data_IF_113641915363
#
_entry.id   IF_113641915363
#
_cell.length_a   1.000
_cell.length_b   1.000
_cell.length_c   1.000
_cell.angle_alpha   90.00
_cell.angle_beta   90.00
_cell.angle_gamma   90.00
#
_symmetry.space_group_name_H-M   'P 1'
#
loop_
_entity.id
_entity.type
_entity.pdbx_description
1 polymer ?
#
# COMPACT_ATOMS: atom_id res chain seq x y z
N UNK A 1 -11.81 13.26 -6.75
CA UNK A 1 -11.52 14.07 -7.31
C UNK A 1 -9.76 14.38 -6.49
N UNK A 2 -9.23 14.62 -7.20
CA UNK A 2 -7.55 14.90 -6.61
C UNK A 2 -7.50 15.87 -5.88
N UNK A 3 -6.35 15.82 -5.15
CA UNK A 3 -6.11 16.89 -4.01
C UNK A 3 -5.86 18.58 -4.92
N UNK A 4 -6.00 20.20 -4.94
CA UNK A 4 -6.32 21.20 -5.49
C UNK A 4 -4.75 21.48 -6.02
N UNK A 5 -3.61 21.74 -5.04
CA UNK A 5 -2.54 21.86 -5.39
C UNK A 5 -1.61 20.91 -6.36
N UNK A 6 -0.78 21.09 -6.43
CA UNK A 6 0.20 20.27 -7.45
C UNK A 6 1.31 21.03 -7.79
N UNK A 7 2.62 20.24 -7.82
CA UNK A 7 3.71 20.61 -8.19
C UNK A 7 4.43 19.28 -9.39
N UNK A 8 4.86 19.61 -10.13
CA UNK A 8 6.07 18.53 -11.08
C UNK A 8 7.53 19.34 -10.70
N UNK A 9 8.34 18.60 -10.71
CA UNK A 9 9.84 18.94 -10.40
C UNK A 9 10.47 17.87 -11.69
N UNK A 10 10.98 18.37 -12.84
CA UNK A 10 11.92 17.59 -13.83
C UNK A 10 13.10 18.09 -13.68
N UNK A 11 13.60 16.96 -13.58
CA UNK A 11 15.25 17.29 -13.95
C UNK A 11 15.78 15.67 -14.71
N UNK A 12 17.30 15.29 -14.67
CA UNK A 12 18.28 15.18 -15.30
C UNK A 12 17.91 13.41 -14.88
N UNK A 13 17.99 13.51 -13.34
CA UNK A 13 18.07 12.51 -12.46
C UNK A 13 16.99 11.92 -11.86
N UNK A 14 15.93 13.12 -11.68
CA UNK A 14 14.72 12.74 -11.06
C UNK A 14 13.50 13.43 -11.44
N UNK A 15 12.57 13.15 -11.53
CA UNK A 15 10.63 13.53 -11.34
C UNK A 15 10.51 13.34 -10.41
N UNK A 16 9.74 14.32 -9.93
CA UNK A 16 9.10 14.49 -8.15
C UNK A 16 7.61 15.10 -8.99
N UNK A 17 6.64 14.43 -8.67
CA UNK A 17 5.45 14.75 -8.71
C UNK A 17 4.48 14.90 -7.32
N UNK A 18 4.14 16.22 -6.63
CA UNK A 18 3.36 16.47 -5.73
C UNK A 18 1.76 16.72 -6.04
N UNK A 19 0.48 16.43 -5.29
CA UNK A 19 -0.54 16.77 -5.14
C UNK A 19 -0.80 17.16 -3.66
N UNK A 20 -1.53 18.12 -3.16
CA UNK A 20 -1.73 18.37 -1.61
C UNK A 20 -2.96 19.36 -1.58
N UNK A 21 -3.69 19.29 -0.78
CA UNK A 21 -4.82 19.92 0.13
C UNK A 21 -5.61 19.18 0.82
N UNK A 22 -7.18 19.87 0.47
CA UNK A 22 -8.29 19.24 1.37
C UNK A 22 -9.10 18.16 0.19
N UNK A 23 -9.42 16.88 0.41
CA UNK A 23 -9.77 16.88 -0.86
C UNK A 23 -11.63 17.60 -0.90
N UNK A 24 -11.45 17.35 -2.24
CA UNK A 24 -13.02 18.04 -2.62
C UNK A 24 -13.71 17.73 -2.69
N UNK A 25 -14.24 16.49 -2.24
CA UNK A 25 -15.76 15.66 -1.51
C UNK A 25 -15.38 15.23 0.04
N UNK A 26 -14.70 15.76 1.02
CA UNK A 26 -14.29 14.94 1.94
C UNK A 26 -12.75 16.51 2.68
N UNK A 27 -13.75 17.68 2.80
CA UNK A 27 -12.59 18.36 3.04
C UNK A 27 -12.59 18.46 4.77
N UNK A 28 -12.64 17.40 5.47
CA UNK A 28 -12.23 17.76 6.77
C UNK A 28 -10.63 16.83 6.86
N UNK A 29 -10.39 16.16 5.42
CA UNK A 29 -9.14 15.42 5.23
C UNK A 29 -8.18 16.23 4.37
N UNK A 30 -7.01 16.73 5.33
CA UNK A 30 -5.83 17.01 4.11
C UNK A 30 -4.95 15.61 3.61
N UNK A 31 -4.94 15.46 2.53
CA UNK A 31 -3.83 14.70 1.73
C UNK A 31 -2.50 15.81 1.17
N UNK A 32 -1.35 14.76 1.16
CA UNK A 32 -0.26 15.42 0.19
C UNK A 32 -0.03 13.75 -0.11
N UNK A 33 0.45 13.74 -1.23
CA UNK A 33 1.10 12.63 -2.08
C UNK A 33 2.38 12.67 -2.69
N UNK A 34 3.09 12.12 -2.96
CA UNK A 34 4.15 12.90 -3.42
C UNK A 34 4.88 11.37 -4.20
N UNK A 35 4.94 11.62 -5.58
CA UNK A 35 5.55 10.50 -6.35
C UNK A 35 7.11 11.39 -6.74
N UNK A 36 8.39 10.21 -6.98
CA UNK A 36 9.56 10.44 -6.87
C UNK A 36 10.50 9.11 -7.25
N UNK A 37 10.24 9.93 -8.75
CA UNK A 37 10.46 8.72 -9.41
C UNK A 37 12.58 9.11 -9.87
N UNK A 38 13.18 8.16 -9.77
CA UNK A 38 14.77 8.21 -9.98
C UNK A 38 14.94 7.63 -11.51
N UNK A 39 16.05 8.22 -12.23
CA UNK A 39 16.50 7.90 -13.75
C UNK A 39 17.46 6.12 -13.36
N UNK A 40 16.92 5.24 -14.46
CA UNK A 40 17.52 4.31 -14.58
C UNK A 40 17.17 3.32 -12.96
N UNK A 41 16.09 3.77 -11.82
CA UNK A 41 15.78 2.79 -10.75
C UNK A 41 14.19 2.11 -11.95
N UNK A 42 14.03 1.00 -11.09
CA UNK A 42 12.53 0.76 -11.45
C UNK A 42 11.82 0.53 -10.56
N UNK A 43 11.97 1.49 -9.61
CA UNK A 43 11.12 1.83 -8.37
C UNK A 43 10.37 3.78 -8.25
N UNK A 44 9.61 3.56 -7.90
CA UNK A 44 8.70 4.88 -7.67
C UNK A 44 8.63 4.99 -6.25
N UNK A 45 9.08 5.78 -5.29
CA UNK A 45 8.75 6.21 -4.02
C UNK A 45 7.79 6.73 -3.70
N UNK A 46 7.02 6.48 -2.83
CA UNK A 46 5.37 7.34 -2.73
C UNK A 46 5.24 7.89 -1.01
N UNK A 47 5.55 9.01 -1.14
CA UNK A 47 5.21 9.56 0.35
C UNK A 47 3.90 10.01 0.45
N UNK A 48 3.18 9.49 1.41
CA UNK A 48 1.62 9.84 1.84
C UNK A 48 1.48 10.38 3.09
N UNK A 49 1.05 12.23 3.01
CA UNK A 49 0.48 12.24 4.48
C UNK A 49 -0.81 12.62 4.60
N UNK A 50 -1.53 12.17 5.51
CA UNK A 50 -2.80 11.84 5.89
C UNK A 50 -3.47 13.19 7.13
N UNK A 51 -4.26 14.23 6.92
CA UNK A 51 -4.63 14.69 8.70
C UNK A 51 -5.74 14.88 8.22
N UNK A 52 -6.54 14.74 9.55
CA UNK A 52 -7.95 15.37 9.79
C UNK A 52 -7.71 16.41 10.35
N UNK A 53 -8.52 17.74 9.70
CA UNK A 53 -8.69 19.06 9.66
C UNK A 53 -9.29 18.80 10.66
N UNK A 54 -10.62 18.38 10.60
CA UNK A 54 -11.99 18.45 11.68
C UNK A 54 -12.42 17.07 12.06
N UNK A 55 -13.35 16.87 13.06
CA UNK A 55 -13.86 15.63 13.32
C UNK A 55 -14.53 15.05 12.33
N UNK A 56 -14.53 13.83 11.81
CA UNK A 56 -15.09 12.91 10.66
C UNK A 56 -15.28 11.79 11.27
N UNK A 57 -16.31 11.32 10.51
CA UNK A 57 -16.75 9.55 10.82
C UNK A 57 -16.98 9.01 9.34
N UNK A 58 -15.92 8.09 9.36
CA UNK A 58 -15.42 7.45 7.78
C UNK A 58 -16.08 5.75 8.53
N UNK A 59 -15.91 5.39 7.54
CA UNK A 59 -16.36 3.70 7.28
C UNK A 59 -14.63 3.40 7.50
N UNK A 60 -13.61 3.85 6.55
CA UNK A 60 -12.38 3.39 6.48
C UNK A 60 -11.81 4.57 5.70
N UNK A 61 -10.37 4.82 6.47
CA UNK A 61 -8.81 5.91 5.99
C UNK A 61 -8.21 4.46 4.88
N UNK A 62 -7.77 5.03 3.48
CA UNK A 62 -7.00 3.92 3.04
C UNK A 62 -5.88 5.02 2.62
N UNK A 63 -4.43 3.98 2.13
CA UNK A 63 -3.97 4.23 1.51
C UNK A 63 -3.17 3.33 0.25
N UNK A 64 -2.22 3.09 -0.23
CA UNK A 64 -1.68 2.33 -0.98
C UNK A 64 -2.41 1.56 -1.82
N UNK A 65 -3.59 2.31 -2.94
CA UNK A 65 -4.74 1.34 -3.51
C UNK A 65 -3.67 1.00 -4.96
N UNK A 66 -4.00 0.04 -5.67
CA UNK A 66 -3.44 -0.50 -6.51
C UNK A 66 -4.54 -1.14 -7.14
N UNK A 67 -5.28 -1.00 -8.08
CA UNK A 67 -6.24 -1.75 -9.38
C UNK A 67 -5.83 -2.14 -10.34
N UNK A 68 -5.72 -3.69 -10.76
CA UNK A 68 -5.34 -4.07 -11.73
C UNK A 68 -6.87 -4.87 -12.84
N UNK A 69 -7.05 -4.41 -13.87
CA UNK A 69 -8.02 -5.50 -14.94
C UNK A 69 -7.40 -6.66 -15.09
N UNK A 70 -6.08 -6.20 -15.78
CA UNK A 70 -5.17 -7.80 -16.37
C UNK A 70 -4.25 -7.85 -16.44
N UNK A 71 -3.15 -8.91 -16.42
CA UNK A 71 -2.13 -8.96 -15.88
C UNK A 71 -1.39 -9.90 -15.11
N UNK A 72 -1.83 -10.10 -13.98
CA UNK A 72 -1.18 -10.85 -12.99
C UNK A 72 -2.26 -12.00 -12.47
N UNK A 73 -1.97 -12.95 -12.28
CA UNK A 73 -2.09 -14.23 -12.49
C UNK A 73 -1.75 -14.87 -10.54
N UNK A 74 -1.18 -14.22 -10.25
CA UNK A 74 0.25 -14.66 -8.75
C UNK A 74 -0.08 -13.62 -7.90
N UNK A 75 -0.43 -13.99 -6.70
CA UNK A 75 -0.28 -12.80 -5.48
C UNK A 75 1.00 -13.38 -4.84
N UNK A 76 2.03 -12.87 -4.28
CA UNK A 76 3.07 -13.30 -2.97
C UNK A 76 3.22 -11.60 -1.77
N UNK A 77 2.50 -12.23 -0.41
CA UNK A 77 3.09 -11.33 0.42
C UNK A 77 3.84 -12.24 1.78
N UNK A 78 4.87 -11.10 2.23
CA UNK A 78 4.95 -11.37 3.51
C UNK A 78 4.37 -11.36 5.09
N UNK A 79 4.09 -11.98 5.90
CA UNK A 79 3.50 -11.89 6.70
C UNK A 79 4.88 -11.62 7.56
N UNK A 80 4.07 -10.51 8.80
CA UNK A 80 4.70 -10.25 10.07
C UNK A 80 5.64 -11.30 10.81
N UNK A 81 5.43 -11.99 11.11
CA UNK A 81 6.26 -13.73 11.21
C UNK A 81 7.41 -13.91 10.55
N UNK A 82 7.65 -13.43 8.94
CA UNK A 82 8.10 -13.42 7.76
C UNK A 82 8.29 -14.37 7.15
N UNK A 83 7.15 -15.42 7.47
CA UNK A 83 6.80 -16.18 6.07
C UNK A 83 6.05 -15.68 5.21
N UNK A 84 6.33 -16.28 3.83
CA UNK A 84 5.80 -15.95 2.53
C UNK A 84 4.69 -16.51 2.17
N UNK A 85 3.58 -16.04 2.00
CA UNK A 85 2.35 -16.98 1.41
C UNK A 85 2.41 -16.06 -0.02
N UNK A 86 1.48 -17.27 -1.19
CA UNK A 86 1.07 -16.89 -2.14
C UNK A 86 0.04 -17.47 -2.66
N UNK A 87 -0.83 -16.47 -3.49
CA UNK A 87 -1.75 -17.35 -3.88
C UNK A 87 -2.24 -17.56 -5.17
N UNK A 88 -3.70 -17.59 -5.69
CA UNK A 88 -3.47 -17.57 -7.21
C UNK A 88 -4.97 -17.27 -7.84
N UNK A 89 -4.84 -15.78 -8.47
CA UNK A 89 -5.61 -14.80 -8.68
C UNK A 89 -6.67 -15.03 -9.47
N UNK A 90 -6.36 -16.48 -10.39
CA UNK A 90 -7.60 -17.11 -11.22
C UNK A 90 -8.43 -17.75 -10.62
N UNK A 91 -8.21 -17.87 -9.20
CA UNK A 91 -9.24 -18.58 -8.26
C UNK A 91 -10.03 -17.69 -7.80
N UNK A 92 -11.41 -17.48 -8.01
CA UNK A 92 -13.02 -16.97 -7.21
C UNK A 92 -12.48 -17.31 -6.01
N UNK A 93 -12.86 -16.52 -5.12
CA UNK A 93 -13.39 -16.73 -3.48
C UNK A 93 -14.09 -16.70 -3.41
N UNK A 94 -15.15 -17.89 -3.14
CA UNK A 94 -16.86 -17.67 -2.37
C UNK A 94 -16.53 -17.10 -1.24
N UNK A 95 -17.67 -16.40 -0.90
CA UNK A 95 -17.55 -15.64 0.14
C UNK A 95 -17.73 -16.55 1.49
N UNK A 96 -17.35 -16.59 2.56
CA UNK A 96 -16.89 -17.51 3.75
C UNK A 96 -15.89 -18.43 3.60
N UNK A 97 -15.81 -18.95 2.37
CA UNK A 97 -14.58 -19.85 2.23
C UNK A 97 -13.38 -19.02 3.39
N UNK A 98 -12.06 -20.11 3.60
CA UNK A 98 -11.08 -20.02 4.00
C UNK A 98 -9.70 -19.91 2.82
N UNK A 99 -8.80 -19.10 3.14
CA UNK A 99 -7.50 -19.31 2.62
C UNK A 99 -6.40 -18.44 3.42
N UNK A 100 -5.33 -19.70 2.93
CA UNK A 100 -4.15 -19.69 4.52
C UNK A 100 -4.48 -18.87 5.65
N UNK A 101 -5.92 -20.28 6.26
CA UNK A 101 -6.65 -20.06 7.46
C UNK A 101 -7.43 -18.69 8.21
N UNK A 102 -7.34 -17.79 6.80
CA UNK A 102 -7.92 -16.57 6.86
C UNK A 102 -9.44 -16.93 6.20
N UNK A 103 -10.31 -16.36 7.01
CA UNK A 103 -11.82 -16.12 6.60
C UNK A 103 -11.83 -15.53 5.14
N UNK A 104 -12.32 -15.79 4.25
CA UNK A 104 -12.70 -14.50 3.42
C UNK A 104 -13.70 -13.71 3.33
N UNK A 105 -13.96 -12.18 3.83
CA UNK A 105 -14.78 -11.51 4.03
C UNK A 105 -15.80 -11.39 3.12
N UNK A 106 -16.98 -10.53 3.22
CA UNK A 106 -17.57 -10.49 2.49
C UNK A 106 -17.51 -9.79 1.05
N UNK A 107 -17.87 -9.70 -0.04
CA UNK A 107 -17.03 -9.28 -1.49
C UNK A 107 -15.57 -9.87 -1.98
N UNK A 108 -15.25 -10.59 -1.39
CA UNK A 108 -14.12 -11.88 -2.22
C UNK A 108 -12.65 -11.39 -1.65
N UNK A 109 -13.22 -10.41 -0.61
CA UNK A 109 -11.77 -10.31 0.07
C UNK A 109 -10.97 -10.95 1.13
N UNK A 110 -9.90 -11.18 0.85
CA UNK A 110 -8.35 -11.43 1.90
C UNK A 110 -7.99 -10.68 2.31
N UNK A 111 -8.56 -11.19 3.93
CA UNK A 111 -7.34 -9.78 4.88
C UNK A 111 -6.03 -10.04 4.99
N UNK A 112 -5.37 -9.64 5.12
CA UNK A 112 -3.70 -9.61 5.16
C UNK A 112 -3.83 -9.20 6.40
N UNK A 113 -4.28 -9.46 7.53
CA UNK A 113 -3.65 -9.08 8.82
C UNK A 113 -2.75 -9.61 9.64
N UNK A 114 -1.85 -9.15 10.59
CA UNK A 114 -1.35 -7.80 10.91
C UNK A 114 -0.80 -7.25 9.22
N UNK A 115 -0.69 -6.14 9.01
CA UNK A 115 -0.30 -5.47 7.52
C UNK A 115 0.85 -6.16 7.40
N UNK A 116 1.03 -6.07 6.14
CA UNK A 116 1.82 -6.87 5.12
C UNK A 116 3.28 -6.05 4.70
N UNK A 117 5.00 -6.48 5.40
CA UNK A 117 5.51 -5.55 5.03
C UNK A 117 6.05 -5.20 3.48
N UNK A 118 5.67 -6.34 2.83
CA UNK A 118 5.69 -6.32 1.32
C UNK A 118 4.53 -6.90 0.52
N UNK A 119 4.14 -6.98 -0.22
CA UNK A 119 3.19 -7.50 -1.43
C UNK A 119 3.71 -7.64 -2.78
N UNK A 120 3.15 -8.12 -3.50
CA UNK A 120 3.63 -8.58 -5.04
C UNK A 120 2.50 -9.04 -5.69
N UNK A 121 2.41 -8.87 -6.92
CA UNK A 121 1.75 -9.20 -8.20
C UNK A 121 2.63 -9.77 -9.15
N UNK A 122 2.27 -10.71 -10.14
CA UNK A 122 2.76 -11.32 -11.30
C UNK A 122 2.22 -12.14 -12.26
N UNK A 123 2.73 -11.99 -13.31
CA UNK A 123 2.33 -13.62 -14.40
C UNK A 123 3.49 -14.46 -14.01
N UNK A 124 2.70 -15.86 -14.13
CA UNK A 124 3.80 -17.00 -13.87
C UNK A 124 4.27 -17.16 -15.34
N UNK A 125 3.42 -17.14 -16.59
CA UNK A 125 4.58 -16.91 -17.90
C UNK A 125 5.04 -16.13 -18.51
N UNK A 126 4.78 -14.31 -17.99
CA UNK A 126 6.12 -13.57 -18.71
C UNK A 126 6.72 -13.00 -17.00
N UNK A 127 6.31 -13.70 -15.62
CA UNK A 127 7.57 -13.40 -14.69
C UNK A 127 7.28 -11.83 -14.75
N UNK A 128 6.23 -11.21 -15.66
CA UNK A 128 6.54 -9.59 -15.24
C UNK A 128 5.64 -9.25 -13.61
N UNK A 129 6.26 -8.69 -12.61
CA UNK A 129 5.99 -8.12 -11.41
C UNK A 129 6.06 -6.68 -11.02
N UNK A 130 4.81 -6.79 -10.45
CA UNK A 130 4.57 -5.12 -9.48
C UNK A 130 4.59 -5.90 -8.31
N UNK A 131 5.19 -5.08 -7.31
CA UNK A 131 5.52 -5.10 -5.91
C UNK A 131 5.56 -3.99 -5.11
N UNK A 132 5.04 -3.84 -3.87
CA UNK A 132 4.37 -2.74 -2.99
C UNK A 132 5.81 -3.12 -1.45
N UNK A 133 6.31 -2.30 -1.46
CA UNK A 133 7.54 -2.69 -0.27
C UNK A 133 6.73 -1.06 0.47
N UNK A 134 6.55 -1.27 2.27
CA UNK A 134 5.90 -0.39 3.21
C UNK A 134 7.27 -0.33 3.71
N UNK A 135 7.93 0.80 3.90
CA UNK A 135 9.50 1.20 4.01
C UNK A 135 9.36 2.27 5.64
N UNK A 136 7.88 3.23 5.54
CA UNK A 136 7.81 4.03 6.99
C UNK A 136 6.15 4.29 6.90
N UNK A 137 5.81 3.58 8.41
CA UNK A 137 4.59 4.04 8.84
C UNK A 137 4.87 4.54 10.01
N UNK A 138 4.00 5.90 10.56
CA UNK A 138 4.12 6.80 11.82
C UNK A 138 2.59 7.40 11.55
N UNK A 139 1.95 7.08 12.87
CA UNK A 139 0.49 7.68 13.09
C UNK A 139 0.76 8.52 14.17
N UNK A 140 0.22 9.44 14.42
CA UNK A 140 -0.04 10.70 15.32
C UNK A 140 -0.70 10.74 15.79
N UNK A 141 -1.31 11.17 16.75
CA UNK A 141 -2.35 12.70 17.34
C UNK A 141 -1.19 13.53 17.64
N UNK A 142 -1.75 14.71 17.98
CA UNK A 142 -1.48 15.70 18.41
C UNK A 142 -2.16 15.38 19.65
N UNK A 143 -2.04 14.62 20.14
CA UNK A 143 -2.65 13.99 21.73
C UNK A 143 -3.24 12.64 21.64
N UNK A 144 -2.09 11.88 22.34
CA UNK A 144 -2.22 10.05 22.76
C UNK A 144 -3.52 9.17 22.53
N UNK A 145 -4.19 9.64 21.33
CA UNK A 145 -4.82 8.69 20.35
C UNK A 145 -4.09 7.12 20.41
N UNK A 146 -4.22 6.39 20.66
CA UNK A 146 -4.02 4.65 20.53
C UNK A 146 -4.53 4.56 19.23
N UNK A 147 -3.85 4.36 17.99
CA UNK A 147 -4.54 3.92 16.51
C UNK A 147 -4.76 2.52 16.17
N UNK A 148 -5.29 1.85 15.93
CA UNK A 148 -5.28 0.38 15.17
C UNK A 148 -4.01 0.64 14.18
N UNK A 149 -3.48 -0.63 14.26
CA UNK A 149 -2.43 -1.00 13.48
C UNK A 149 -2.74 -1.33 11.87
N UNK A 150 -2.13 -0.59 11.33
CA UNK A 150 -3.08 -0.62 9.39
C UNK A 150 -3.15 -2.45 9.31
N UNK A 151 -3.89 -2.50 7.76
CA UNK A 151 -4.34 -3.79 7.75
C UNK A 151 -4.20 -3.88 6.09
N UNK A 152 -3.63 -4.58 5.03
CA UNK A 152 -3.39 -5.14 3.78
C UNK A 152 -4.67 -5.88 3.27
N UNK A 153 -4.80 -5.91 2.42
CA UNK A 153 -5.92 -6.85 1.99
C UNK A 153 -6.05 -6.89 0.50
N UNK A 154 -6.55 -8.06 -0.06
CA UNK A 154 -6.26 -8.65 -1.49
C UNK A 154 -7.87 -8.44 -1.66
N UNK A 155 -8.47 -7.98 -2.52
CA UNK A 155 -9.70 -7.54 -2.95
C UNK A 155 -9.76 -8.53 -4.62
N UNK A 156 -10.55 -10.37 -4.73
CA UNK A 156 -10.59 -10.42 -6.02
C UNK A 156 -11.97 -10.70 -6.86
N UNK A 157 -11.91 -10.27 -7.18
CA UNK A 157 -13.18 -9.84 -7.81
C UNK A 157 -13.20 -10.99 -9.40
N UNK A 158 -12.12 -12.01 -9.93
CA UNK A 158 -11.81 -12.51 -10.75
C UNK A 158 -11.38 -12.15 -11.49
N UNK A 159 -11.44 -12.38 -12.95
CA UNK A 159 -10.58 -12.26 -14.26
C UNK A 159 -11.01 -10.86 -14.81
N UNK A 160 -12.13 -9.79 -14.36
CA UNK A 160 -12.20 -8.59 -14.41
C UNK A 160 -11.45 -7.22 -13.71
N UNK A 161 -11.13 -7.49 -12.76
CA UNK A 161 -10.88 -6.80 -11.62
C UNK A 161 -10.01 -7.46 -10.18
N UNK A 162 -9.00 -7.32 -9.96
CA UNK A 162 -8.48 -7.18 -8.90
C UNK A 162 -8.06 -5.54 -8.32
N UNK A 163 -8.39 -5.88 -6.84
CA UNK A 163 -7.15 -4.58 -6.38
C UNK A 163 -6.33 -4.97 -5.08
N UNK A 164 -5.91 -4.38 -4.71
CA UNK A 164 -5.33 -4.24 -3.32
C UNK A 164 -5.58 -2.74 -2.49
N UNK A 165 -5.34 -2.81 -1.30
CA UNK A 165 -5.48 -1.43 -0.84
C UNK A 165 -4.70 -2.29 0.91
N UNK A 166 -4.74 -1.18 1.32
CA UNK A 166 -4.01 -0.66 2.95
C UNK A 166 -4.84 0.34 3.73
N UNK A 167 -5.54 -0.65 4.91
CA UNK A 167 -6.34 0.30 5.96
C UNK A 167 -5.59 1.12 6.55
N UNK A 168 -5.71 2.18 7.23
CA UNK A 168 -4.94 2.71 8.12
C UNK A 168 -5.62 3.12 9.31
N UNK A 169 -7.07 3.26 9.43
CA UNK A 169 -8.07 3.65 10.39
C UNK A 169 -9.35 2.54 9.69
N UNK A 170 -9.85 2.36 10.61
CA UNK A 170 -11.46 1.79 10.79
C UNK A 170 -11.41 0.05 10.20
N UNK A 171 -12.52 -0.35 9.68
CA UNK A 171 -12.75 -2.11 9.70
C UNK A 171 -13.15 -1.95 8.00
N UNK A 172 -12.81 -2.78 7.48
CA UNK A 172 -13.18 -3.38 6.34
C UNK A 172 -14.76 -3.88 6.83
N UNK A 173 -15.66 -3.58 6.21
CA UNK A 173 -17.22 -3.82 6.15
C UNK A 173 -17.39 -4.16 7.61
N UNK A 174 -17.31 -3.29 8.32
CA UNK A 174 -17.69 -3.33 10.04
C UNK A 174 -18.21 -2.27 10.23
N UNK A 175 -19.49 -1.52 10.28
CA UNK A 175 -20.35 -1.06 11.53
C UNK A 175 -19.51 -1.51 13.03
N UNK A 176 -18.94 0.21 13.50
CA UNK A 176 -19.11 1.05 13.43
C UNK A 176 -18.05 1.84 12.56
N UNK A 177 -18.39 2.98 12.23
CA UNK A 177 -17.39 3.82 11.70
C UNK A 177 -16.01 4.38 12.56
N UNK A 178 -15.52 4.65 11.86
CA UNK A 178 -14.17 4.91 12.62
C UNK A 178 -14.36 6.87 12.94
N UNK A 179 -14.36 6.61 14.38
CA UNK A 179 -14.33 8.18 14.62
C UNK A 179 -12.79 9.06 14.74
N UNK A 180 -12.94 9.69 13.32
CA UNK A 180 -11.43 10.38 13.87
C UNK A 180 -11.51 11.59 13.88
N UNK A 181 -10.53 11.86 15.08
CA UNK A 181 -10.78 13.25 15.54
C UNK A 181 -9.89 14.27 15.06
N UNK A 182 -10.05 15.78 14.69
CA UNK A 182 -9.11 16.49 14.32
C UNK A 182 -7.69 16.20 14.72
N UNK A 183 -6.73 16.43 14.22
CA UNK A 183 -5.64 16.35 14.27
C UNK A 183 -4.44 15.01 14.47
N UNK A 184 -5.38 14.14 14.02
CA UNK A 184 -5.08 12.82 14.05
C UNK A 184 -4.50 13.05 12.57
N UNK A 185 -3.29 12.06 12.40
CA UNK A 185 -2.15 12.28 11.05
C UNK A 185 -1.64 11.10 10.97
N UNK A 186 -1.12 10.93 9.97
CA UNK A 186 -0.70 9.42 8.90
C UNK A 186 0.32 10.02 8.38
N UNK A 187 1.45 9.03 8.85
CA UNK A 187 2.77 9.63 7.33
C UNK A 187 3.33 8.29 6.95
N UNK A 188 3.07 7.99 5.71
CA UNK A 188 3.24 6.47 4.92
C UNK A 188 4.34 6.54 3.94
N UNK A 189 5.13 5.50 3.85
CA UNK A 189 6.48 5.49 2.39
C UNK A 189 6.19 4.44 2.37
N UNK A 190 6.18 3.91 1.14
CA UNK A 190 5.77 2.96 -0.04
C UNK A 190 6.89 2.78 -1.10
N UNK A 191 7.16 1.87 -1.99
CA UNK A 191 8.02 1.91 -2.56
C UNK A 191 7.25 0.88 -3.47
N UNK A 192 6.58 1.47 -4.49
CA UNK A 192 6.16 0.89 -5.97
C UNK A 192 7.78 0.37 -6.36
N UNK A 193 7.67 -1.12 -7.15
CA UNK A 193 9.16 -1.75 -7.44
C UNK A 193 8.28 -2.82 -9.07
N UNK A 194 8.82 -2.22 -10.01
CA UNK A 194 8.45 -3.15 -11.12
C UNK A 194 9.84 -3.95 -11.22
N UNK A 195 9.22 -5.44 -11.65
CA UNK A 195 10.70 -6.33 -11.68
C UNK A 195 9.83 -7.00 -12.64
N UNK A 196 11.39 -8.63 -12.64
CA UNK A 196 10.68 -9.71 -13.48
C UNK A 196 11.52 -10.95 -12.24
N UNK A 197 10.34 -11.42 -11.72
CA UNK A 197 10.73 -13.03 -11.42
C UNK A 197 11.80 -13.59 -12.06
N UNK A 198 12.56 -14.13 -11.39
CA UNK A 198 13.83 -15.41 -11.92
C UNK A 198 13.43 -16.64 -11.29
N UNK A 199 12.99 -17.33 -12.18
CA UNK A 199 11.78 -18.76 -11.50
C UNK A 199 10.66 -18.99 -11.42
N UNK A 200 10.46 -19.66 -11.07
CA UNK A 200 9.03 -19.96 -10.40
C UNK A 200 8.66 -19.50 -9.07
N UNK A 201 8.62 -17.98 -9.08
CA UNK A 201 7.90 -17.28 -7.83
C UNK A 201 9.00 -17.17 -6.73
N UNK A 202 10.17 -17.01 -6.92
CA UNK A 202 11.30 -16.78 -5.97
C UNK A 202 11.29 -15.35 -6.02
N UNK A 203 11.23 -14.47 -4.60
CA UNK A 203 11.04 -13.11 -4.11
C UNK A 203 12.51 -12.61 -4.09
N UNK A 204 13.35 -13.52 -4.15
CA UNK A 204 14.75 -12.93 -4.54
C UNK A 204 15.41 -11.59 -5.01
N UNK A 205 14.77 -10.56 -5.80
CA UNK A 205 14.56 -9.60 -6.12
C UNK A 205 13.74 -8.20 -5.06
N UNK A 206 12.86 -9.02 -4.54
CA UNK A 206 11.99 -8.32 -3.74
C UNK A 206 12.71 -7.98 -2.13
N UNK A 207 13.28 -9.73 -1.73
CA UNK A 207 14.16 -9.56 -0.54
C UNK A 207 15.25 -9.15 -0.18
N UNK A 208 15.85 -8.59 -1.88
CA UNK A 208 17.19 -7.48 -1.88
C UNK A 208 16.49 -6.40 -1.86
N UNK A 209 15.82 -5.68 -2.28
CA UNK A 209 15.16 -4.33 -2.50
C UNK A 209 14.54 -4.02 -1.13
N UNK A 210 13.88 -5.05 -0.03
CA UNK A 210 13.07 -5.03 1.29
C UNK A 210 14.36 -4.81 2.58
N UNK A 211 15.52 -5.47 1.56
CA UNK A 211 16.66 -4.86 2.47
C UNK A 211 17.32 -3.63 2.80
N UNK A 212 17.00 -3.38 1.36
CA UNK A 212 18.52 -2.28 1.53
C UNK A 212 17.53 -0.79 1.71
N UNK A 213 16.33 -1.23 1.31
CA UNK A 213 14.96 0.43 1.73
C UNK A 213 14.98 0.51 3.28
N UNK A 214 15.32 -1.11 4.20
CA UNK A 214 14.76 -0.75 5.56
C UNK A 214 16.87 -0.43 5.98
N UNK A 215 17.23 -0.71 5.48
CA UNK A 215 18.81 -0.67 6.09
C UNK A 215 19.51 0.72 5.28
N UNK A 216 18.86 1.76 5.34
CA UNK A 216 19.86 3.04 4.18
C UNK A 216 20.93 3.15 4.80
N UNK A 217 22.05 3.16 3.95
CA UNK A 217 23.25 3.08 4.07
C UNK A 217 23.32 4.82 4.92
N UNK A 218 24.48 4.30 6.16
CA UNK A 218 24.85 5.42 6.37
C UNK A 218 25.91 6.11 6.25
N UNK A 219 25.52 6.62 5.62
CA UNK A 219 26.73 8.04 4.49
C UNK A 219 27.59 8.61 5.43
N UNK A 220 28.57 8.45 5.96
CA UNK A 220 29.57 9.59 6.37
C UNK A 220 30.27 10.56 5.55
N UNK A 221 29.42 11.64 5.35
CA UNK A 221 29.87 12.91 4.74
C UNK A 221 31.62 13.51 5.55
N UNK A 222 32.63 12.84 5.14
CA UNK A 222 33.87 13.37 5.84
C UNK A 222 33.97 15.05 5.17
N UNK A 223 34.45 15.99 6.23
CA UNK A 223 34.52 17.01 6.06
C UNK A 223 35.11 17.90 4.91
#
# INVERSE_FOLDING_TARGET
DPPPNASVEIGPVLVRVRRWGAFAHTPEVFCSVTYTIHAHRPLVVVDTELKMLKDYDLEFLRDDEFGFKFGFNRALWKEKAGTVLGWDLTKLLPIGSEAHGKKIEANGILPLEPDCPWITFYHDKTADAVAVIHTRYENGAVGKVKMDPPMSFIHVKGPVYNYWGRVLAGKLHRLPQAKLKKGLEWKTQSVLLTHQFKGKGEPKTLLHFDQRLRQPLKVTVLP
#
